data_IF_500445384920
#
_entry.id   IF_500445384920
#
_cell.length_a   1.000
_cell.length_b   1.000
_cell.length_c   1.000
_cell.angle_alpha   90.00
_cell.angle_beta   90.00
_cell.angle_gamma   90.00
#
_symmetry.space_group_name_H-M   'P 1'
#
loop_
_entity.id
_entity.type
_entity.pdbx_description
1 polymer ?
#
# COMPACT_ATOMS: atom_id res chain seq x y z
N UNK A 1 -9.24 18.68 14.95
CA UNK A 1 -8.43 18.03 15.30
C UNK A 1 -7.33 18.31 16.37
N UNK A 2 -6.96 17.45 17.27
CA UNK A 2 -5.43 18.75 17.85
C UNK A 2 -4.13 18.29 17.07
N UNK A 3 -3.43 19.06 17.24
CA UNK A 3 -1.67 18.59 16.56
C UNK A 3 -1.62 17.63 16.11
N UNK A 4 -1.35 16.99 17.91
CA UNK A 4 -0.55 15.95 17.98
C UNK A 4 -1.25 14.99 17.27
N UNK A 5 -3.01 14.76 17.41
CA UNK A 5 -3.44 13.33 16.38
C UNK A 5 -2.98 13.62 14.45
N UNK A 6 -3.07 14.91 14.06
CA UNK A 6 -2.50 14.95 13.21
C UNK A 6 -1.52 14.54 12.73
N UNK A 7 -0.47 14.89 13.77
CA UNK A 7 1.17 14.43 13.85
C UNK A 7 1.12 12.82 13.52
N UNK A 8 0.51 12.45 14.80
CA UNK A 8 0.67 11.01 15.11
C UNK A 8 -0.14 9.89 13.45
N UNK A 9 -1.16 10.72 13.31
CA UNK A 9 -1.77 9.66 11.88
C UNK A 9 -0.85 10.09 10.86
N UNK A 10 -0.59 11.44 10.23
CA UNK A 10 0.67 11.53 9.43
C UNK A 10 1.71 10.71 9.32
N UNK A 11 2.43 10.54 10.47
CA UNK A 11 3.30 9.60 11.03
C UNK A 11 3.17 8.05 9.89
N UNK A 12 2.41 7.63 11.01
CA UNK A 12 1.59 6.11 10.92
C UNK A 12 1.56 5.83 9.37
N UNK A 13 0.65 6.63 8.86
CA UNK A 13 0.51 6.76 7.66
C UNK A 13 1.33 6.77 6.16
N UNK A 14 2.29 7.70 6.64
CA UNK A 14 3.97 8.15 6.08
C UNK A 14 4.76 6.90 6.09
N UNK A 15 4.70 6.54 7.31
CA UNK A 15 5.45 4.99 7.25
C UNK A 15 4.89 3.89 6.81
N UNK A 16 3.19 3.38 6.97
CA UNK A 16 3.42 2.52 7.05
C UNK A 16 2.49 1.83 5.34
N UNK A 17 2.36 3.08 4.36
CA UNK A 17 1.89 2.85 3.40
C UNK A 17 2.71 2.19 2.73
N UNK A 18 3.80 2.27 2.65
CA UNK A 18 4.77 1.51 1.33
C UNK A 18 5.44 0.23 2.12
N UNK A 19 5.63 0.18 3.13
CA UNK A 19 6.02 -1.01 4.28
C UNK A 19 5.16 -2.29 3.79
N UNK A 20 5.17 -3.57 3.71
CA UNK A 20 4.23 -4.85 3.57
C UNK A 20 3.44 -4.50 5.37
N UNK A 21 3.00 -3.46 5.79
CA UNK A 21 2.81 -3.93 6.99
C UNK A 21 1.12 -3.29 7.20
N UNK A 22 0.43 -3.05 6.42
CA UNK A 22 -1.13 -2.43 6.59
C UNK A 22 -1.34 -0.73 6.91
N UNK A 23 -1.14 0.34 6.36
CA UNK A 23 -1.38 1.60 6.76
C UNK A 23 -3.02 1.47 7.10
N UNK A 24 -3.70 1.22 6.43
CA UNK A 24 -5.42 1.06 6.83
C UNK A 24 -5.50 0.41 7.84
N UNK A 25 -4.92 -0.56 8.33
CA UNK A 25 -4.96 -1.32 9.78
C UNK A 25 -4.10 -0.34 11.01
N UNK A 26 -3.17 0.14 10.72
CA UNK A 26 -2.82 1.01 11.52
C UNK A 26 -2.99 2.33 11.97
N UNK A 27 -3.69 2.77 10.97
CA UNK A 27 -5.06 4.32 10.82
C UNK A 27 -6.36 3.45 11.88
N UNK A 28 -6.96 2.52 11.58
CA UNK A 28 -8.08 2.35 12.04
C UNK A 28 -7.50 1.38 13.85
N UNK A 29 -6.41 0.92 13.81
CA UNK A 29 -6.18 0.52 15.23
C UNK A 29 -5.36 1.67 16.29
N UNK A 30 -4.51 2.81 15.48
CA UNK A 30 -4.48 4.15 16.28
C UNK A 30 -5.83 4.80 16.84
N UNK A 31 -6.49 4.89 16.03
CA UNK A 31 -8.10 5.48 16.58
C UNK A 31 -8.81 4.85 17.70
N UNK A 32 -8.82 3.45 17.47
CA UNK A 32 -9.54 2.63 18.48
C UNK A 32 -8.83 2.56 19.66
N UNK A 33 -7.13 2.37 19.93
CA UNK A 33 -6.58 2.21 21.18
C UNK A 33 -6.06 3.55 21.91
N UNK A 34 -5.83 5.06 21.09
CA UNK A 34 -6.29 5.87 21.48
C UNK A 34 -7.75 6.78 22.29
N UNK A 35 -8.82 6.10 21.93
CA UNK A 35 -10.37 6.57 21.85
C UNK A 35 -10.63 8.11 21.36
N UNK A 36 -10.10 7.85 20.41
CA UNK A 36 -10.19 8.99 19.69
C UNK A 36 -11.33 8.41 18.29
N UNK A 37 -11.81 10.16 18.23
CA UNK A 37 -12.69 9.88 16.95
C UNK A 37 -12.63 9.40 15.94
N UNK A 38 -13.01 8.77 14.98
CA UNK A 38 -12.68 9.01 13.18
C UNK A 38 -12.57 9.98 12.82
N UNK A 39 -11.16 9.92 12.62
CA UNK A 39 -10.35 11.34 11.51
C UNK A 39 -11.46 11.91 10.72
N UNK A 40 -12.04 10.94 10.15
CA UNK A 40 -12.73 10.97 8.94
C UNK A 40 -12.38 11.24 7.45
N UNK A 41 -12.85 10.82 6.25
CA UNK A 41 -12.83 10.44 5.09
C UNK A 41 -11.71 11.12 4.55
N UNK A 42 -12.29 12.81 4.13
CA UNK A 42 -11.38 13.91 4.31
C UNK A 42 -9.90 13.58 4.51
N UNK A 43 -9.69 13.78 5.79
CA UNK A 43 -8.74 13.73 6.44
C UNK A 43 -8.11 12.46 5.64
N UNK A 44 -8.36 10.97 5.96
CA UNK A 44 -7.42 10.32 5.20
C UNK A 44 -7.20 10.43 3.83
N UNK A 45 -8.17 10.79 2.74
CA UNK A 45 -7.55 11.08 1.91
C UNK A 45 -6.34 12.54 1.57
N UNK A 46 -6.06 12.73 2.18
CA UNK A 46 -4.80 14.11 1.97
C UNK A 46 -3.98 13.03 2.83
N UNK A 47 -4.10 12.70 3.61
CA UNK A 47 -2.91 11.28 4.22
C UNK A 47 -2.57 10.54 2.91
N UNK A 48 -3.34 10.05 2.38
CA UNK A 48 -3.00 8.60 0.86
C UNK A 48 -2.44 9.91 -0.58
N UNK A 49 -2.98 10.95 -0.13
CA UNK A 49 -2.41 11.77 -1.25
C UNK A 49 -1.38 12.67 -1.08
N UNK A 50 -0.69 12.80 -0.02
CA UNK A 50 0.53 12.85 0.55
C UNK A 50 1.51 12.07 0.13
N UNK A 51 1.22 11.00 0.53
CA UNK A 51 2.06 9.84 0.52
C UNK A 51 1.99 9.06 -1.30
N UNK A 52 1.15 9.71 -1.83
CA UNK A 52 0.96 9.59 -3.39
C UNK A 52 2.16 10.42 -4.26
N UNK A 53 2.15 12.40 -3.79
CA UNK A 53 2.95 12.64 -4.14
C UNK A 53 4.58 12.55 -3.86
N UNK A 54 4.44 11.72 -2.74
CA UNK A 54 5.99 11.26 -2.25
C UNK A 54 6.20 10.21 -3.21
N UNK A 55 6.03 9.39 -3.85
CA UNK A 55 6.22 8.28 -4.69
C UNK A 55 6.34 8.80 -6.14
N UNK A 56 5.44 9.89 -6.56
CA UNK A 56 5.44 10.51 -8.03
C UNK A 56 6.84 11.20 -8.18
N UNK A 57 7.50 11.89 -7.20
CA UNK A 57 8.44 12.50 -7.01
C UNK A 57 9.74 11.88 -6.73
N UNK A 58 9.48 10.49 -6.10
CA UNK A 58 10.97 9.77 -5.69
C UNK A 58 10.56 8.87 -7.18
N UNK A 59 9.91 8.52 -7.54
CA UNK A 59 10.23 7.79 -9.53
C UNK A 59 9.93 8.92 -10.19
N UNK A 60 10.25 9.61 -10.50
CA UNK A 60 9.80 10.50 -11.52
C UNK A 60 10.86 10.66 -12.55
N UNK A 61 12.01 9.75 -12.53
CA UNK A 61 12.85 8.90 -13.66
C UNK A 61 11.86 7.63 -14.18
N UNK A 62 11.35 6.65 -13.44
CA UNK A 62 10.73 5.63 -14.11
C UNK A 62 9.46 6.49 -14.88
N UNK A 63 8.41 7.43 -14.19
CA UNK A 63 7.52 7.34 -14.75
C UNK A 63 7.70 8.82 -16.11
N UNK A 64 9.04 9.19 -16.16
CA UNK A 64 9.51 9.85 -17.42
C UNK A 64 9.34 8.86 -18.53
N UNK A 65 10.49 7.74 -17.63
CA UNK A 65 10.71 6.57 -18.99
C UNK A 65 9.44 5.61 -19.58
N UNK A 66 8.18 6.26 -19.13
CA UNK A 66 7.05 5.30 -19.33
C UNK A 66 6.75 6.16 -20.61
N UNK A 67 7.03 7.46 -20.51
CA UNK A 67 6.88 8.47 -21.82
C UNK A 67 7.66 8.31 -23.14
N UNK A 68 8.70 7.46 -23.07
CA UNK A 68 10.12 7.69 -23.59
C UNK A 68 10.12 6.39 -25.22
N UNK A 69 8.64 5.88 -24.78
CA UNK A 69 8.52 4.29 -25.43
C UNK A 69 9.90 3.70 -25.98
N UNK A 70 10.55 3.74 -25.40
CA UNK A 70 11.99 2.35 -25.38
C UNK A 70 11.48 1.15 -24.89
N UNK A 71 12.24 0.00 -24.69
CA UNK A 71 11.91 -1.13 -24.62
C UNK A 71 11.11 -1.31 -23.09
N UNK A 72 12.25 -0.44 -22.23
CA UNK A 72 12.09 -0.44 -20.70
C UNK A 72 10.50 0.84 -20.47
N UNK A 73 10.48 1.61 -20.94
CA UNK A 73 9.59 2.58 -20.44
C UNK A 73 8.14 1.65 -21.30
N UNK A 74 8.22 0.96 -22.39
CA UNK A 74 6.85 0.13 -22.94
C UNK A 74 6.09 -1.19 -22.00
N UNK A 75 7.55 -1.51 -21.20
CA UNK A 75 7.14 -2.51 -20.46
C UNK A 75 6.98 -2.11 -18.79
N UNK A 76 7.16 -0.99 -18.33
CA UNK A 76 6.21 -0.19 -17.64
C UNK A 76 4.98 -0.04 -17.68
N UNK A 77 4.89 0.63 -18.84
CA UNK A 77 3.59 0.87 -19.23
C UNK A 77 2.86 0.17 -19.06
N UNK A 78 2.99 -1.08 -19.62
CA UNK A 78 2.23 -2.41 -19.18
C UNK A 78 2.23 -2.87 -18.04
N UNK A 79 3.31 -3.10 -17.29
CA UNK A 79 3.24 -3.22 -15.63
C UNK A 79 1.70 -2.18 -15.10
N UNK A 80 1.88 -0.89 -15.07
CA UNK A 80 1.11 -0.18 -14.57
C UNK A 80 -0.65 -0.24 -14.95
N UNK A 81 -0.38 0.00 -16.57
CA UNK A 81 -2.16 -0.16 -17.15
C UNK A 81 -2.36 -1.84 -16.67
N UNK A 82 -2.27 -2.83 -17.51
CA UNK A 82 -2.82 -3.74 -17.05
C UNK A 82 -2.41 -4.97 -15.50
N UNK A 83 -1.73 -4.25 -14.86
CA UNK A 83 -1.40 -4.50 -13.50
C UNK A 83 -2.53 -3.88 -12.67
N UNK A 84 -2.76 -2.48 -13.08
CA UNK A 84 -3.57 -2.26 -12.29
C UNK A 84 -5.10 -2.29 -12.52
N UNK A 85 -5.38 -2.75 -13.53
CA UNK A 85 -7.01 -3.07 -14.40
C UNK A 85 -7.85 -3.53 -12.81
N UNK A 86 -7.57 -5.24 -12.20
CA UNK A 86 -7.84 -5.84 -11.62
C UNK A 86 -8.35 -5.45 -10.44
N UNK A 87 -7.75 -4.58 -9.79
CA UNK A 87 -7.82 -3.80 -8.50
C UNK A 87 -9.28 -3.15 -8.51
N UNK A 88 -9.17 -1.95 -9.72
CA UNK A 88 -10.92 -1.32 -9.58
C UNK A 88 -11.84 -2.13 -9.83
N UNK A 89 -11.38 -3.36 -10.69
CA UNK A 89 -12.87 -4.13 -11.14
C UNK A 89 -13.56 -4.97 -9.98
N UNK A 90 -12.43 -5.88 -9.72
CA UNK A 90 -13.20 -6.51 -8.47
C UNK A 90 -13.12 -5.37 -6.82
N UNK A 91 -12.31 -3.85 -6.82
CA UNK A 91 -13.06 -2.99 -5.54
C UNK A 91 -14.21 -2.50 -5.61
N UNK A 92 -14.93 -2.47 -6.86
CA UNK A 92 -16.46 -2.00 -7.08
C UNK A 92 -17.01 -2.44 -6.81
N UNK A 93 -16.73 -4.19 -7.27
CA UNK A 93 -17.81 -4.89 -7.28
C UNK A 93 -17.91 -5.49 -5.41
N UNK A 94 -17.16 -5.71 -4.76
CA UNK A 94 -16.49 -6.11 -4.03
C UNK A 94 -16.84 -5.41 -2.72
N UNK A 95 -16.43 -4.06 -2.84
CA UNK A 95 -15.91 -3.20 -1.35
C UNK A 95 -17.27 -3.09 -0.29
N UNK A 96 -18.56 -2.78 -0.58
CA UNK A 96 -18.75 -2.76 0.18
C UNK A 96 -19.57 -4.06 1.04
N UNK A 97 -19.33 -4.99 0.90
CA UNK A 97 -19.04 -6.94 1.13
C UNK A 97 -18.03 -6.89 2.48
N UNK A 98 -16.69 -6.08 1.79
CA UNK A 98 -15.44 -6.08 2.48
C UNK A 98 -15.90 -5.02 3.51
N UNK A 99 -16.33 -4.11 3.65
CA UNK A 99 -16.35 -3.07 4.13
C UNK A 99 -17.07 -3.53 5.53
N UNK A 100 -18.69 -3.76 4.92
CA UNK A 100 -19.51 -4.97 6.33
C UNK A 100 -18.78 -5.82 6.69
N UNK A 101 -18.50 -6.69 6.47
CA UNK A 101 -18.14 -8.18 7.08
C UNK A 101 -16.41 -8.12 7.50
N UNK A 102 -15.71 -7.40 7.46
CA UNK A 102 -14.23 -7.94 7.38
C UNK A 102 -13.18 -6.67 7.80
N UNK A 103 -14.36 -5.75 8.74
CA UNK A 103 -13.51 -4.67 9.70
C UNK A 103 -13.18 -4.97 10.94
N UNK A 104 -13.70 -6.27 11.63
CA UNK A 104 -13.41 -6.57 12.53
C UNK A 104 -12.03 -6.56 12.83
N UNK A 105 -11.74 -6.31 14.47
CA UNK A 105 -10.25 -6.87 14.96
C UNK A 105 -9.74 -8.24 14.52
N UNK A 106 -10.61 -9.22 14.36
CA UNK A 106 -10.40 -10.00 14.09
C UNK A 106 -9.85 -10.74 13.05
N UNK A 107 -10.95 -10.10 11.97
CA UNK A 107 -10.70 -10.34 10.53
C UNK A 107 -9.46 -9.51 10.19
N UNK A 108 -9.13 -8.00 10.72
CA UNK A 108 -7.54 -7.45 10.26
C UNK A 108 -6.73 -8.54 11.11
N UNK A 109 -6.58 -8.90 12.40
CA UNK A 109 -5.28 -9.52 12.75
C UNK A 109 -4.94 -11.04 11.85
N UNK A 110 -6.30 -11.98 11.19
CA UNK A 110 -6.22 -12.64 11.04
C UNK A 110 -5.25 -12.89 9.36
N UNK A 111 -6.28 -12.01 8.58
CA UNK A 111 -5.75 -11.63 7.42
C UNK A 111 -4.00 -11.01 7.53
N UNK A 112 -3.77 -9.83 8.36
CA UNK A 112 -2.05 -9.18 9.08
C UNK A 112 -1.53 -10.82 8.77
N UNK A 113 -1.60 -11.75 9.80
CA UNK A 113 -1.27 -12.96 9.87
C UNK A 113 -0.76 -14.00 9.01
N UNK A 114 -1.66 -14.24 8.12
CA UNK A 114 -1.95 -14.76 7.24
C UNK A 114 -1.24 -14.76 5.89
N UNK A 115 -1.46 -13.27 5.52
CA UNK A 115 -0.73 -12.62 4.32
C UNK A 115 0.87 -12.25 4.66
N UNK A 116 1.14 -12.07 6.18
CA UNK A 116 2.51 -12.19 6.81
C UNK A 116 3.60 -14.03 6.30
N UNK A 117 2.60 -14.82 7.15
CA UNK A 117 2.95 -16.43 6.49
C UNK A 117 3.49 -16.36 4.75
N UNK A 118 2.30 -15.94 4.14
CA UNK A 118 2.04 -16.04 2.93
C UNK A 118 3.66 -15.36 2.40
N UNK A 119 4.16 -13.69 2.67
CA UNK A 119 4.71 -13.21 2.18
C UNK A 119 6.18 -14.10 2.80
N UNK A 120 6.18 -14.57 3.97
CA UNK A 120 7.72 -15.10 4.53
C UNK A 120 7.98 -16.11 3.77
N UNK A 121 6.74 -17.17 3.20
CA UNK A 121 7.24 -18.27 2.32
C UNK A 121 7.62 -17.65 0.72
N UNK A 122 7.16 -16.71 0.36
CA UNK A 122 7.36 -16.44 -1.12
C UNK A 122 9.16 -15.95 -0.39
N UNK A 123 9.29 -15.23 0.55
CA UNK A 123 10.81 -14.58 0.61
C UNK A 123 11.77 -15.80 0.82
N UNK A 124 11.67 -16.60 1.47
CA UNK A 124 12.45 -17.99 1.43
C UNK A 124 12.71 -18.70 0.32
N UNK A 125 11.89 -18.43 -0.66
CA UNK A 125 12.36 -19.41 -2.39
C UNK A 125 13.88 -18.09 -2.51
N UNK A 126 15.05 -19.00 -2.78
CA UNK A 126 16.05 -18.85 -3.37
C UNK A 126 15.92 -18.74 -4.84
N UNK A 127 16.33 -17.34 -4.97
CA UNK A 127 15.79 -16.82 -6.51
C UNK A 127 17.33 -16.69 -6.90
N UNK A 128 17.47 -18.37 -7.58
CA UNK A 128 18.70 -17.94 -9.07
C UNK A 128 17.45 -16.93 -10.13
N UNK A 129 18.30 -16.03 -9.67
CA UNK A 129 17.83 -15.12 -10.88
C UNK A 129 16.88 -15.62 -11.90
N UNK A 130 15.50 -14.39 -12.05
CA UNK A 130 15.65 -12.84 -12.63
C UNK A 130 15.18 -12.52 -13.80
N UNK A 131 13.83 -12.95 -13.48
CA UNK A 131 12.95 -12.21 -14.73
C UNK A 131 13.44 -10.93 -14.56
N UNK A 132 14.24 -10.23 -15.15
CA UNK A 132 14.55 -8.61 -15.97
C UNK A 132 13.22 -7.94 -15.97
N UNK A 133 13.44 -6.53 -15.81
CA UNK A 133 11.82 -6.42 -15.86
C UNK A 133 11.55 -5.76 -17.00
N UNK A 134 12.87 -5.81 -17.94
CA UNK A 134 12.90 -5.53 -19.26
C UNK A 134 12.13 -6.78 -19.74
N UNK A 135 12.24 -8.43 -19.85
CA UNK A 135 11.46 -9.57 -19.90
C UNK A 135 10.30 -9.71 -19.23
N UNK A 136 9.45 -9.15 -18.68
CA UNK A 136 7.95 -9.42 -17.72
C UNK A 136 6.94 -9.55 -18.89
N UNK A 137 6.64 -10.96 -18.13
CA UNK A 137 5.76 -11.47 -19.23
C UNK A 137 4.28 -10.63 -19.37
N UNK A 138 3.30 -11.03 -19.97
CA UNK A 138 2.01 -10.49 -20.06
C UNK A 138 1.36 -11.43 -18.99
N UNK A 139 1.27 -12.81 -18.31
CA UNK A 139 0.74 -13.95 -17.55
C UNK A 139 1.16 -13.25 -16.28
N UNK A 140 2.70 -12.87 -15.70
CA UNK A 140 3.43 -12.25 -15.10
C UNK A 140 2.74 -11.09 -14.79
N UNK A 141 2.29 -10.31 -15.28
CA UNK A 141 1.64 -8.55 -15.09
C UNK A 141 0.09 -9.04 -14.40
N UNK A 142 -0.68 -9.49 -15.16
CA UNK A 142 -2.01 -10.32 -15.37
C UNK A 142 -2.21 -10.70 -13.57
N UNK A 143 -0.80 -11.85 -13.39
CA UNK A 143 -1.05 -12.54 -11.98
C UNK A 143 -0.69 -11.83 -10.66
N UNK A 144 0.45 -11.02 -11.06
CA UNK A 144 0.46 -9.92 -10.22
C UNK A 144 -0.62 -8.69 -9.93
N UNK A 145 -1.04 -8.21 -10.69
CA UNK A 145 -2.80 -7.19 -11.09
C UNK A 145 -3.73 -8.10 -10.21
N UNK A 146 -4.03 -9.33 -10.31
CA UNK A 146 -4.92 -10.52 -9.97
C UNK A 146 -4.44 -10.69 -8.00
N UNK A 147 -3.50 -10.79 -7.48
CA UNK A 147 -3.03 -10.89 -6.42
C UNK A 147 -3.52 -9.71 -5.81
N UNK A 148 -3.18 -7.80 -6.19
CA UNK A 148 -2.99 -7.07 -5.54
C UNK A 148 -4.57 -6.56 -5.28
N UNK A 149 -5.60 -7.27 -6.08
CA UNK A 149 -6.97 -7.60 -5.78
C UNK A 149 -7.48 -7.58 -4.37
N UNK A 150 -6.69 -7.77 -3.68
CA UNK A 150 -6.28 -9.45 -1.78
C UNK A 150 -6.50 -7.72 -1.50
N UNK A 151 -5.84 -6.75 -1.60
CA UNK A 151 -5.54 -5.83 -1.17
C UNK A 151 -6.89 -4.65 -0.59
N UNK A 152 -7.80 -4.99 -1.05
CA UNK A 152 -9.15 -4.51 -0.63
C UNK A 152 -9.79 -4.99 0.59
N UNK A 153 -9.34 -6.16 1.17
CA UNK A 153 -9.22 -6.80 2.46
C UNK A 153 -8.50 -6.11 3.54
N UNK A 154 -9.13 -5.39 4.75
CA UNK A 154 -7.83 -4.69 5.49
C UNK A 154 -7.33 -6.31 6.31
N UNK A 155 -6.08 -5.55 6.56
CA UNK A 155 -4.97 -6.38 6.95
C UNK A 155 -3.92 -6.87 6.29
N UNK A 156 -4.15 -7.16 4.72
CA UNK A 156 -2.82 -7.88 3.94
C UNK A 156 -2.08 -7.02 3.49
N UNK A 157 -2.20 -5.75 3.39
CA UNK A 157 -1.46 -5.26 3.15
C UNK A 157 -1.15 -4.86 1.27
N UNK A 158 -1.68 -3.52 0.95
CA UNK A 158 -1.13 -3.47 -0.80
C UNK A 158 0.50 -3.95 -1.21
N UNK A 159 0.85 -3.08 -0.72
CA UNK A 159 2.63 -3.26 -0.55
C UNK A 159 2.68 -4.57 -0.55
N UNK A 160 2.49 -5.35 0.34
CA UNK A 160 2.79 -6.40 0.56
C UNK A 160 2.62 -8.03 0.20
N UNK A 161 1.31 -7.54 -0.44
CA UNK A 161 0.46 -8.83 -1.39
C UNK A 161 1.22 -8.76 -2.98
N UNK A 162 1.43 -7.61 -3.44
CA UNK A 162 2.12 -7.31 -4.47
C UNK A 162 3.78 -7.73 -4.29
N UNK A 163 4.56 -7.04 -3.46
CA UNK A 163 5.62 -7.73 -3.18
C UNK A 163 5.48 -8.84 -3.24
N UNK A 164 4.79 -9.74 -2.68
CA UNK A 164 4.67 -11.21 -2.08
C UNK A 164 4.40 -11.66 -3.91
N UNK A 165 3.11 -11.50 -4.46
CA UNK A 165 3.21 -12.01 -6.22
C UNK A 165 4.53 -11.96 -6.96
N UNK A 166 5.03 -10.82 -6.63
CA UNK A 166 6.27 -10.67 -7.30
C UNK A 166 7.54 -11.41 -7.40
N UNK A 167 7.49 -11.54 -6.17
CA UNK A 167 8.52 -12.49 -5.24
C UNK A 167 8.26 -14.13 -5.70
N UNK A 168 6.86 -14.43 -5.86
CA UNK A 168 6.47 -15.99 -6.30
C UNK A 168 7.13 -15.82 -7.75
N UNK A 169 6.62 -15.05 -8.35
CA UNK A 169 7.05 -14.29 -10.04
C UNK A 169 8.77 -14.56 -10.14
N UNK A 170 9.57 -14.93 -9.19
CA UNK A 170 10.68 -14.78 -9.53
C UNK A 170 11.63 -13.49 -9.53
N UNK A 171 11.22 -12.70 -8.52
CA UNK A 171 11.54 -10.96 -8.97
C UNK A 171 12.46 -11.19 -7.89
N UNK A 172 13.53 -10.38 -7.85
CA UNK A 172 14.27 -9.92 -7.23
C UNK A 172 13.40 -9.01 -5.94
N UNK A 173 13.96 -9.13 -4.45
CA UNK A 173 13.56 -8.42 -3.30
C UNK A 173 13.55 -6.51 -4.24
N UNK A 174 14.56 -6.13 -4.65
CA UNK A 174 14.32 -4.97 -5.11
C UNK A 174 13.47 -4.73 -6.29
N UNK A 175 13.41 -5.48 -6.63
CA UNK A 175 12.31 -5.92 -8.25
C UNK A 175 10.60 -6.02 -7.70
N UNK A 176 10.90 -6.40 -7.04
CA UNK A 176 9.72 -6.70 -6.27
C UNK A 176 8.97 -5.15 -5.35
N UNK A 177 9.71 -4.81 -4.85
CA UNK A 177 9.17 -3.56 -4.18
C UNK A 177 9.65 -2.48 -5.06
N UNK A 178 9.99 -2.62 -5.98
CA UNK A 178 9.84 -0.90 -7.59
C UNK A 178 8.79 -1.63 -7.62
N UNK A 179 8.29 -2.78 -8.21
CA UNK A 179 6.55 -3.51 -8.94
C UNK A 179 5.96 -2.96 -8.12
N UNK A 180 5.61 -3.23 -6.67
CA UNK A 180 4.57 -2.41 -5.99
C UNK A 180 4.59 -1.29 -5.85
N UNK A 181 5.93 -0.23 -6.11
CA UNK A 181 5.58 1.22 -5.88
C UNK A 181 4.94 1.61 -7.40
N UNK A 182 5.55 0.91 -8.03
CA UNK A 182 5.03 1.99 -9.38
C UNK A 182 3.51 1.02 -9.72
N UNK A 183 2.91 -0.03 -9.16
CA UNK A 183 1.35 -0.17 -8.84
C UNK A 183 0.86 0.75 -8.19
N UNK A 184 1.43 1.15 -7.08
CA UNK A 184 0.41 2.24 -6.02
C UNK A 184 0.19 3.08 -6.48
N UNK A 185 1.23 3.74 -7.23
CA UNK A 185 0.52 5.03 -7.97
C UNK A 185 -0.93 5.41 -8.32
N UNK A 186 -1.25 4.39 -9.44
CA UNK A 186 -2.50 4.19 -10.06
C UNK A 186 -3.85 3.68 -8.55
N UNK A 187 -3.27 2.83 -7.85
CA UNK A 187 -4.00 2.22 -7.05
C UNK A 187 -4.03 2.87 -5.57
N UNK A 188 -3.00 3.98 -4.98
CA UNK A 188 -3.48 5.00 -4.57
C UNK A 188 -4.26 6.37 -4.77
N UNK A 189 -3.90 7.37 -6.53
CA UNK A 189 -4.39 7.85 -6.94
C UNK A 189 -6.19 7.16 -7.32
N UNK A 190 -6.81 6.01 -7.50
CA UNK A 190 -8.18 5.83 -7.55
C UNK A 190 -8.59 5.58 -6.69
N UNK A 191 -8.12 5.25 -5.24
CA UNK A 191 -8.84 4.91 -4.50
C UNK A 191 -9.19 6.55 -3.93
N UNK A 192 -8.02 7.99 -4.22
CA UNK A 192 -8.35 8.95 -3.60
C UNK A 192 -9.61 9.50 -3.94
N UNK A 193 -9.37 9.25 -5.36
CA UNK A 193 -10.44 9.95 -6.26
C UNK A 193 -11.90 8.87 -6.35
N UNK A 194 -11.83 7.76 -5.95
CA UNK A 194 -13.21 6.79 -5.13
C UNK A 194 -13.62 7.43 -4.05
N UNK A 195 -13.08 7.63 -3.13
CA UNK A 195 -13.45 8.18 -1.75
C UNK A 195 -13.50 9.71 -1.77
N UNK A 196 -12.91 10.58 -2.33
CA UNK A 196 -13.26 12.26 -2.87
C UNK A 196 -14.89 12.01 -3.48
N UNK A 197 -14.97 11.14 -4.37
CA UNK A 197 -16.39 11.39 -4.75
C UNK A 197 -17.68 10.92 -3.89
N UNK A 198 -17.27 9.70 -2.66
CA UNK A 198 -17.80 9.65 -1.40
C UNK A 198 -18.04 10.72 -0.72
N UNK A 199 -16.93 11.23 -0.81
CA UNK A 199 -17.17 12.65 0.58
C UNK A 199 -17.81 14.02 -0.48
N UNK A 200 -17.70 14.09 -1.56
CA UNK A 200 -18.74 15.04 -2.54
C UNK A 200 -20.09 14.89 -2.30
N UNK A 201 -20.31 13.26 -2.43
CA UNK A 201 -21.65 12.52 -2.30
C UNK A 201 -22.62 12.89 -0.87
N UNK A 202 -21.92 12.76 0.26
CA UNK A 202 -22.44 13.17 1.40
C UNK A 202 -22.10 14.83 1.92
N UNK A 203 -21.65 15.57 0.94
CA UNK A 203 -22.21 17.17 1.08
C UNK A 203 -21.13 17.85 2.22
N UNK A 204 -20.48 16.72 2.56
CA UNK A 204 -19.96 17.71 3.70
C UNK A 204 -18.29 17.81 3.42
N UNK A 205 -18.14 18.85 2.57
CA UNK A 205 -16.84 19.32 1.65
C UNK A 205 -15.63 20.40 2.67
N UNK A 206 -15.57 19.98 3.92
CA UNK A 206 -14.73 21.29 4.36
C UNK A 206 -12.93 20.35 4.16
N UNK A 207 -12.62 21.35 3.49
CA UNK A 207 -10.69 21.23 3.62
C UNK A 207 -10.48 22.61 4.03
N UNK A 208 -9.98 21.63 5.34
CA UNK A 208 -9.38 22.56 6.73
C UNK A 208 -7.71 22.41 6.20
N UNK A 209 -7.01 23.65 7.17
CA UNK A 209 -5.82 23.77 7.30
C UNK A 209 -5.22 22.23 7.78
N UNK A 210 -5.60 21.78 8.81
CA UNK A 210 -5.49 20.07 9.38
C UNK A 210 -4.97 19.04 7.84
N UNK A 211 -6.54 18.97 7.04
CA UNK A 211 -5.94 17.95 6.13
C UNK A 211 -4.62 18.66 5.07
N UNK A 212 -4.33 20.26 4.89
CA UNK A 212 -3.14 20.74 4.24
C UNK A 212 -2.08 20.02 4.77
N UNK A 213 -2.15 20.17 6.52
CA UNK A 213 -1.25 20.23 7.27
C UNK A 213 -0.62 18.31 7.42
N UNK A 214 -1.59 17.93 7.21
CA UNK A 214 -1.99 16.06 7.45
C UNK A 214 -0.86 15.35 6.24
N UNK A 215 -1.65 15.89 5.01
CA UNK A 215 -0.48 15.69 3.42
C UNK A 215 0.29 16.12 3.43
N UNK A 216 0.83 17.18 4.04
CA UNK A 216 2.40 17.99 4.05
C UNK A 216 3.48 16.61 4.76
N UNK A 217 2.93 16.28 6.10
CA UNK A 217 3.33 15.72 6.99
C UNK A 217 3.80 14.00 6.51
N UNK A 218 2.70 13.65 5.68
CA UNK A 218 2.49 12.18 5.31
C UNK A 218 3.49 12.15 4.37
N UNK A 219 3.25 13.08 3.20
CA UNK A 219 4.87 13.60 1.96
C UNK A 219 5.56 13.31 2.84
N UNK A 220 6.22 13.84 3.66
CA UNK A 220 7.82 13.87 4.38
C UNK A 220 8.33 12.38 4.29
N UNK A 221 7.21 11.67 5.60
CA UNK A 221 7.22 10.46 5.95
C UNK A 221 7.43 9.25 5.26
N UNK A 222 6.47 9.68 4.08
CA UNK A 222 6.53 8.90 2.98
C UNK A 222 7.76 8.79 2.08
N UNK A 223 8.25 9.90 1.97
CA UNK A 223 9.73 10.38 0.95
C UNK A 223 10.23 9.62 1.95
N UNK A 224 10.75 9.69 3.15
CA UNK A 224 11.95 9.54 3.81
C UNK A 224 11.68 7.50 4.19
N UNK A 225 10.55 7.19 4.01
CA UNK A 225 10.11 5.64 4.16
C UNK A 225 10.66 5.16 3.18
N UNK A 226 10.30 5.68 2.17
CA UNK A 226 10.48 4.57 0.29
C UNK A 226 11.84 4.89 0.29
N UNK A 227 13.10 5.69 0.72
CA UNK A 227 14.29 5.84 0.40
C UNK A 227 14.71 4.67 1.56
N UNK A 228 14.91 4.70 2.88
CA UNK A 228 14.79 4.01 3.85
C UNK A 228 14.88 2.58 3.38
N UNK A 229 14.02 1.81 3.17
CA UNK A 229 12.97 1.26 2.71
C UNK A 229 13.96 0.25 1.47
N UNK A 230 13.79 1.16 0.36
CA UNK A 230 14.44 0.59 -0.88
C UNK A 230 16.17 0.75 -0.44
N UNK A 231 16.69 1.29 0.10
CA UNK A 231 18.48 1.28 0.28
C UNK A 231 19.07 0.01 1.74
N UNK A 232 17.96 -0.61 2.53
CA UNK A 232 18.13 -1.39 3.27
C UNK A 232 17.72 -3.05 2.90
N UNK A 233 16.42 -3.01 1.97
CA UNK A 233 15.92 -4.13 1.78
C UNK A 233 17.18 -5.16 1.27
N UNK A 234 17.96 -4.88 0.63
CA UNK A 234 18.98 -5.97 0.20
C UNK A 234 19.71 -6.51 1.25
N UNK A 235 19.51 -5.86 2.66
CA UNK A 235 20.68 -6.01 3.78
C UNK A 235 19.85 -6.33 4.97
N UNK A 236 18.61 -6.58 5.01
CA UNK A 236 17.19 -7.06 6.30
C UNK A 236 16.64 -7.49 6.01
N UNK A 237 16.16 -8.04 4.24
CA UNK A 237 14.99 -8.87 3.72
C UNK A 237 13.58 -8.40 4.04
N UNK A 238 12.89 -9.32 3.80
CA UNK A 238 11.70 -8.83 4.32
C UNK A 238 10.85 -9.61 6.22
N UNK A 239 12.18 -10.19 6.78
CA UNK A 239 12.24 -11.09 7.66
C UNK A 239 11.75 -9.77 9.17
N UNK A 240 11.82 -8.82 8.93
CA UNK A 240 11.49 -7.63 10.47
C UNK A 240 9.67 -7.29 10.31
N UNK A 241 9.91 -7.03 9.10
CA UNK A 241 8.05 -6.91 8.79
C UNK A 241 7.04 -7.21 8.71
N UNK A 242 7.76 -9.40 8.23
CA UNK A 242 6.79 -10.52 8.80
C UNK A 242 6.91 -10.46 10.56
N UNK A 243 7.81 -10.93 11.15
CA UNK A 243 8.06 -10.48 12.53
C UNK A 243 6.78 -9.38 12.89
N UNK A 244 7.11 -8.09 12.71
CA UNK A 244 6.15 -7.38 13.18
C UNK A 244 4.87 -7.44 12.67
N UNK A 245 4.20 -8.17 12.05
CA UNK A 245 2.68 -8.26 11.70
C UNK A 245 2.54 -9.48 12.45
N UNK A 246 3.05 -10.54 12.39
CA UNK A 246 3.05 -11.77 13.82
C UNK A 246 2.73 -10.93 14.97
N UNK A 247 3.34 -10.84 15.57
CA UNK A 247 3.46 -9.89 16.65
C UNK A 247 2.29 -8.72 16.67
N UNK A 248 1.58 -8.22 15.74
CA UNK A 248 0.78 -7.00 15.63
C UNK A 248 -0.40 -7.82 15.80
N UNK A 249 -0.47 -9.05 14.44
CA UNK A 249 -2.11 -9.68 14.45
C UNK A 249 -2.20 -10.55 15.46
N UNK A 250 -1.19 -11.41 16.35
CA UNK A 250 -1.30 -12.12 17.71
C UNK A 250 -1.84 -11.33 18.94
N UNK A 251 -1.23 -9.69 18.95
CA UNK A 251 -1.58 -8.78 20.24
C UNK A 251 -2.89 -9.04 19.53
N UNK A 252 -3.09 -8.33 18.68
CA UNK A 252 -4.62 -7.75 18.19
C UNK A 252 -5.70 -9.45 18.42
N UNK A 253 -5.62 -10.13 18.76
CA UNK A 253 -6.29 -11.34 18.54
C UNK A 253 -6.43 -11.34 20.63
N UNK A 254 -5.16 -11.38 20.82
CA UNK A 254 -5.31 -11.37 22.58
C UNK A 254 -6.20 -10.23 23.44
N UNK A 255 -6.68 -9.07 22.54
CA UNK A 255 -7.29 -7.96 22.97
C UNK A 255 -8.84 -8.15 22.52
N UNK A 256 -8.78 -9.44 22.04
CA UNK A 256 -10.77 -9.72 21.85
C UNK A 256 -10.75 -10.68 22.77
#
# INVERSE_FOLDING_TARGET
MDFIHIFILSIIQGITEFLPISSQSHLILTSYLLGLKDQGLGFDIALHFGSLIAILIYYRKEIRSLLSLNDEGVNYLKLVIIGSIPLPIVGLLFIDIVSQNMRSVFSIASMTILFAVILYLADLKKKEVVTKFANISIYTIIFIGLMQTFAIMPGVSRSGIVITAALLANFSREDSIKIAFLLSIPAIFMATVYQSVQLYEVGNIEILNEHFFGMMLSFIFSYITIHLFISTINKISFTPYIIYRLILGVTLIGFI
#
